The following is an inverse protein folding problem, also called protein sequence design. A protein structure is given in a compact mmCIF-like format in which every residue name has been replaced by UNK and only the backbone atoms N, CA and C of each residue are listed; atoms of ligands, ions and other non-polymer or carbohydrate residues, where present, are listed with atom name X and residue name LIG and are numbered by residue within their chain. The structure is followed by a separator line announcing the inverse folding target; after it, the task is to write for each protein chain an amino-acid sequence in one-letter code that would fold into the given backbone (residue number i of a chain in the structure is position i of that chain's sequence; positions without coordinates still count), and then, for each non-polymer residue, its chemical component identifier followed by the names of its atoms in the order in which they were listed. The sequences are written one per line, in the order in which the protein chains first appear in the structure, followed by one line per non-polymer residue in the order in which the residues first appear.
data_IF_832717438409
#
_entry.id   IF_832717438409
#
_cell.length_a   1.000
_cell.length_b   1.000
_cell.length_c   1.000
_cell.angle_alpha   90.00
_cell.angle_beta   90.00
_cell.angle_gamma   90.00
#
_symmetry.space_group_name_H-M   'P 1'
#
loop_
_entity.id
_entity.type
_entity.pdbx_description
1 polymer ?
#
# COMPACT_ATOMS: atom_id res chain seq x y z
N UNK A 1 11.14 10.33 -8.57
CA UNK A 1 11.23 9.54 -7.48
C UNK A 1 12.72 8.39 -7.87
N UNK A 2 13.58 7.86 -7.15
CA UNK A 2 14.19 6.44 -7.20
C UNK A 2 13.55 5.87 -7.02
N UNK A 3 13.75 3.91 -7.74
CA UNK A 3 13.41 3.13 -7.89
C UNK A 3 13.12 2.59 -5.87
N UNK A 4 13.81 2.83 -4.93
CA UNK A 4 13.64 2.99 -3.66
C UNK A 4 12.35 3.08 -3.08
N UNK A 5 12.72 4.96 -3.53
CA UNK A 5 11.36 5.71 -3.18
C UNK A 5 10.07 5.33 -3.29
N UNK A 6 9.91 5.03 -4.62
CA UNK A 6 8.99 4.74 -5.57
C UNK A 6 8.05 3.43 -4.46
N UNK A 7 8.87 2.82 -4.35
CA UNK A 7 8.87 0.95 -3.76
C UNK A 7 8.14 1.43 -2.11
N UNK A 8 9.31 1.88 -1.86
CA UNK A 8 8.81 2.61 -0.79
C UNK A 8 7.32 3.43 -0.17
N UNK A 9 6.77 4.23 -1.22
CA UNK A 9 5.85 5.14 -1.20
C UNK A 9 4.68 4.23 -1.51
N UNK A 10 4.81 3.05 -2.42
CA UNK A 10 4.15 2.17 -2.54
C UNK A 10 3.57 1.57 -1.27
N UNK A 11 4.52 0.78 -0.68
CA UNK A 11 4.12 0.03 0.56
C UNK A 11 3.41 1.23 1.49
N UNK A 12 3.62 2.37 1.65
CA UNK A 12 2.80 3.01 2.57
C UNK A 12 1.70 3.22 2.37
N UNK A 13 1.26 3.37 0.86
CA UNK A 13 -0.21 3.11 0.53
C UNK A 13 -0.97 2.21 0.27
N UNK A 14 0.07 1.01 0.00
CA UNK A 14 -0.70 -0.29 0.38
C UNK A 14 -1.04 -0.37 1.22
N UNK A 15 -0.18 -0.34 2.57
CA UNK A 15 -0.45 -0.58 4.17
C UNK A 15 -0.65 0.46 5.01
N UNK A 16 -0.47 1.93 4.76
CA UNK A 16 -0.55 2.81 5.78
C UNK A 16 -2.07 3.67 5.56
N UNK A 17 -3.31 3.17 5.76
CA UNK A 17 -4.38 4.07 6.02
C UNK A 17 -4.30 5.21 5.61
N UNK A 18 -3.61 6.26 6.84
CA UNK A 18 -3.69 7.82 7.12
C UNK A 18 -2.65 7.77 6.03
N UNK A 19 -1.99 7.46 4.61
CA UNK A 19 -1.05 8.14 3.70
C UNK A 19 -2.46 8.13 2.58
N UNK A 20 -2.83 6.59 2.38
CA UNK A 20 -4.03 6.92 1.47
C UNK A 20 -4.86 7.98 1.76
N UNK A 21 -5.61 8.24 2.98
CA UNK A 21 -6.06 9.28 3.30
C UNK A 21 -5.89 10.48 2.95
N UNK A 22 -4.61 10.85 3.20
CA UNK A 22 -3.94 11.94 2.63
C UNK A 22 -4.26 12.65 1.25
N UNK A 23 -3.06 11.18 0.42
CA UNK A 23 -3.47 11.08 -1.21
C UNK A 23 -4.66 11.75 -1.96
N UNK A 24 -5.90 10.80 -1.33
CA UNK A 24 -6.78 11.12 -1.64
C UNK A 24 -7.55 12.34 -1.58
N UNK A 25 -7.30 13.18 0.15
CA UNK A 25 -7.69 14.35 0.22
C UNK A 25 -6.95 15.68 -0.86
N UNK A 26 -5.55 15.05 -1.01
CA UNK A 26 -4.97 16.36 -2.13
C UNK A 26 -5.31 15.88 -3.21
N UNK A 27 -6.17 15.16 -4.18
CA UNK A 27 -6.17 14.62 -5.32
C UNK A 27 -8.14 15.43 -5.17
N UNK A 28 -8.63 15.27 -3.86
CA UNK A 28 -10.00 16.11 -3.78
C UNK A 28 -9.77 17.61 -4.33
N UNK A 29 -8.42 18.60 -3.69
CA UNK A 29 -8.33 19.61 -3.89
C UNK A 29 -7.43 20.10 -4.90
N UNK A 30 -7.28 19.70 -5.98
CA UNK A 30 -6.66 19.78 -7.18
C UNK A 30 -5.93 18.41 -7.62
N UNK A 31 -5.24 18.64 -8.67
CA UNK A 31 -4.82 17.45 -9.29
C UNK A 31 -3.32 17.49 -8.52
N UNK A 32 -2.92 16.19 -8.67
CA UNK A 32 -1.39 15.76 -8.08
C UNK A 32 -1.01 16.28 -9.24
N UNK A 33 0.44 16.62 -8.84
CA UNK A 33 2.18 16.86 -9.75
C UNK A 33 2.49 15.63 -9.93
N UNK A 34 2.88 15.59 -11.05
CA UNK A 34 3.70 13.94 -11.54
C UNK A 34 2.20 13.38 -12.01
N UNK A 35 1.44 13.33 -12.50
CA UNK A 35 0.48 11.77 -12.56
C UNK A 35 1.06 10.98 -12.67
N UNK A 36 1.45 10.95 -13.70
CA UNK A 36 2.34 9.70 -14.07
C UNK A 36 3.00 8.86 -13.35
N UNK A 37 3.94 9.65 -12.17
CA UNK A 37 4.49 9.06 -11.27
C UNK A 37 3.67 8.39 -10.22
N UNK A 38 2.27 9.36 -10.03
CA UNK A 38 1.50 8.45 -9.34
C UNK A 38 0.34 7.35 -9.38
N UNK A 39 0.31 7.47 -10.81
CA UNK A 39 -0.36 6.00 -11.32
C UNK A 39 0.40 5.24 -11.46
N UNK A 40 2.13 5.04 -11.70
CA UNK A 40 2.99 4.19 -11.35
C UNK A 40 3.19 3.38 -9.89
N UNK A 41 3.10 4.10 -9.10
CA UNK A 41 3.21 4.17 -7.43
C UNK A 41 1.55 3.24 -6.92
N UNK A 42 0.81 3.65 -7.69
CA UNK A 42 -0.35 2.90 -7.61
C UNK A 42 -0.71 1.80 -7.73
N UNK A 43 -0.19 1.61 -9.21
CA UNK A 43 -0.31 0.12 -10.06
C UNK A 43 0.67 -0.29 -8.75
N UNK A 44 1.66 -0.39 -8.47
CA UNK A 44 2.93 -1.21 -7.70
C UNK A 44 2.37 -1.14 -6.25
N UNK A 45 1.56 -0.15 -5.47
CA UNK A 45 0.30 -0.50 -4.19
C UNK A 45 -0.44 -1.27 -4.44
N UNK A 46 -1.52 -1.20 -5.98
CA UNK A 46 -2.14 -2.32 -5.79
C UNK A 46 -1.50 -3.67 -6.58
N UNK A 47 -0.30 -3.84 -6.89
CA UNK A 47 0.14 -5.19 -7.15
C UNK A 47 0.26 -6.31 -5.58
N UNK A 48 1.16 -5.32 -4.32
CA UNK A 48 1.08 -5.42 -3.53
C UNK A 48 -0.07 -6.13 -2.92
N UNK A 49 -1.03 -5.85 -3.21
CA UNK A 49 -2.14 -6.80 -2.41
C UNK A 49 -2.89 -8.40 -3.56
N UNK A 50 -1.85 -8.45 -4.38
CA UNK A 50 -2.01 -9.49 -5.74
C UNK A 50 -1.60 -10.79 -4.47
N UNK A 51 -1.61 -12.65 -5.18
CA UNK A 51 -1.18 -13.25 -4.84
C UNK A 51 0.26 -13.06 -4.58
N UNK A 52 1.14 -13.77 -3.55
CA UNK A 52 2.19 -13.71 -3.48
C UNK A 52 3.37 -14.59 -4.30
N UNK A 53 4.21 -14.40 -4.49
CA UNK A 53 5.02 -15.40 -5.21
C UNK A 53 5.70 -16.53 -5.06
N UNK A 54 5.68 -17.47 -5.64
CA UNK A 54 5.69 -18.68 -5.33
C UNK A 54 7.57 -18.86 -5.43
N UNK A 55 8.23 -17.87 -6.22
CA UNK A 55 9.76 -18.01 -6.27
C UNK A 55 10.57 -16.78 -6.51
N UNK A 56 11.74 -16.94 -5.96
CA UNK A 56 12.33 -15.22 -6.60
C UNK A 56 12.42 -14.06 -5.73
N UNK A 57 11.59 -14.56 -4.30
CA UNK A 57 11.31 -13.98 -3.24
C UNK A 57 13.04 -13.98 -2.04
N UNK A 58 13.13 -12.70 -1.57
CA UNK A 58 14.49 -12.86 -0.67
C UNK A 58 14.07 -13.26 0.97
N UNK A 59 13.37 -14.05 1.22
CA UNK A 59 13.49 -14.52 2.30
C UNK A 59 11.51 -14.78 3.06
N UNK A 60 11.73 -16.41 3.58
CA UNK A 60 10.08 -17.00 3.71
C UNK A 60 9.67 -15.73 5.43
N UNK A 61 10.11 -15.60 5.74
CA UNK A 61 10.22 -14.47 6.78
C UNK A 61 9.74 -12.75 6.23
N UNK A 62 10.09 -12.29 4.70
CA UNK A 62 9.63 -11.52 4.13
C UNK A 62 7.89 -11.45 3.28
N UNK A 63 8.25 -13.04 3.17
CA UNK A 63 6.53 -13.05 2.73
C UNK A 63 5.52 -13.29 3.79
N UNK A 64 5.84 -13.72 5.11
CA UNK A 64 4.85 -14.01 5.95
C UNK A 64 4.91 -12.46 6.58
N UNK A 65 5.32 -11.26 6.68
CA UNK A 65 5.01 -10.03 6.78
C UNK A 65 4.36 -9.66 5.89
N UNK A 66 4.47 -9.84 4.43
CA UNK A 66 3.56 -9.60 3.35
C UNK A 66 1.87 -9.64 3.52
N UNK A 67 1.94 -10.99 3.60
CA UNK A 67 0.79 -11.82 3.69
C UNK A 67 -0.04 -11.15 4.74
N UNK A 68 0.54 -11.11 6.46
CA UNK A 68 0.34 -10.48 7.65
C UNK A 68 -0.26 -8.89 7.34
N UNK A 69 0.66 -8.25 6.77
CA UNK A 69 0.16 -6.80 6.19
C UNK A 69 -0.91 -7.17 5.08
N UNK A 70 -1.19 -7.10 4.48
CA UNK A 70 -2.31 -7.97 3.32
C UNK A 70 -3.21 -8.31 4.26
N UNK A 71 -3.25 -8.91 4.97
CA UNK A 71 -4.23 -9.09 5.74
C UNK A 71 -4.91 -8.30 6.50
N UNK A 72 -4.32 -7.84 7.12
CA UNK A 72 -4.51 -6.05 7.87
C UNK A 72 -4.68 -5.20 7.32
N UNK A 73 -4.54 -4.94 5.41
CA UNK A 73 -5.02 -3.76 4.92
C UNK A 73 -6.58 -4.07 4.54
N UNK A 74 -6.69 -5.42 4.39
CA UNK A 74 -8.39 -5.76 3.71
C UNK A 74 -9.16 -5.47 4.67
N UNK A 75 -8.96 -5.30 6.38
CA UNK A 75 -9.87 -4.94 7.65
C UNK A 75 -10.60 -2.89 7.36
N UNK A 76 -9.33 -2.11 6.43
CA UNK A 76 -9.41 -0.89 6.33
C UNK A 76 -9.87 -0.70 4.60
N UNK A 77 -10.14 -1.83 4.10
CA UNK A 77 -10.63 -1.42 2.75
C UNK A 77 -9.77 -0.91 1.64
N UNK A 78 -8.54 -1.28 2.05
CA UNK A 78 -7.13 -0.29 1.06
C UNK A 78 -7.06 -1.03 -0.02
N UNK A 79 -7.34 -2.29 -1.00
CA UNK A 79 -7.39 -2.51 -2.13
C UNK A 79 -8.33 -1.94 -2.74
N UNK A 80 -9.87 -1.39 -2.14
CA UNK A 80 -11.21 -0.76 -2.94
C UNK A 80 -10.50 0.84 -2.76
N UNK A 81 -9.95 1.34 -1.83
CA UNK A 81 -9.53 2.89 -1.63
C UNK A 81 -8.22 2.78 -2.79
N UNK A 82 -7.13 2.44 -2.91
CA UNK A 82 -6.19 2.27 -4.35
C UNK A 82 -7.09 2.12 -5.32
N UNK A 83 -8.10 1.75 -5.84
CA UNK A 83 -8.67 1.39 -6.74
C UNK A 83 -9.34 2.44 -7.45
N UNK A 84 -9.96 3.24 -6.35
CA UNK A 84 -11.03 4.04 -6.89
C UNK A 84 -9.85 5.56 -7.00
N UNK A 85 -8.96 5.66 -5.99
CA UNK A 85 -7.95 6.72 -6.11
C UNK A 85 -6.88 6.72 -7.45
N UNK A 86 -7.05 5.67 -8.19
CA UNK A 86 -6.34 5.14 -9.32
C UNK A 86 -7.34 5.71 -10.72
N UNK A 87 -8.98 5.60 -10.54
CA UNK A 87 -9.95 5.68 -10.97
C UNK A 87 -10.22 7.23 -10.94
N UNK A 88 -10.27 8.06 -9.64
CA UNK A 88 -9.51 9.32 -9.68
C UNK A 88 -9.16 9.85 -10.14
N UNK A 89 -7.65 9.39 -10.31
CA UNK A 89 -6.25 10.14 -11.16
C UNK A 89 -6.56 9.70 -12.56
N UNK A 90 -7.27 8.95 -13.01
CA UNK A 90 -7.94 9.23 -14.04
C UNK A 90 -7.20 8.24 -15.30
N UNK A 91 -6.52 6.81 -14.26
CA UNK A 91 -6.20 5.90 -15.31
C UNK A 91 -6.62 5.05 -15.08
N UNK A 92 -6.94 4.51 -16.39
CA UNK A 92 -8.00 3.57 -16.84
C UNK A 92 -7.07 1.87 -17.60
N UNK A 93 -7.68 0.88 -17.62
CA UNK A 93 -7.07 -0.29 -17.47
C UNK A 93 -6.77 -1.13 -16.59
N UNK A 94 -6.00 -2.74 -16.49
CA UNK A 94 -6.03 -3.59 -15.48
C UNK A 94 -4.49 -2.83 -14.84
N UNK A 95 -4.47 -2.81 -13.83
CA UNK A 95 -2.62 -2.89 -13.28
C UNK A 95 -2.35 -3.90 -14.22
N UNK A 96 -0.87 -3.75 -13.99
CA UNK A 96 0.47 -4.46 -15.09
C UNK A 96 0.67 -5.84 -14.56
N UNK A 97 0.26 -6.43 -13.26
CA UNK A 97 0.70 -7.02 -12.33
C UNK A 97 -0.02 -8.16 -12.18
N UNK A 98 -0.18 -9.52 -12.89
CA UNK A 98 -0.35 -10.88 -12.01
C UNK A 98 -0.56 -11.52 -10.82
N UNK A 99 0.74 -11.35 -10.40
CA UNK A 99 1.23 -11.54 -8.98
C UNK A 99 1.85 -10.00 -8.06
N UNK A 100 2.78 -10.79 -6.65
CA UNK A 100 3.36 -9.00 -6.40
C UNK A 100 4.78 -9.95 -6.85
N UNK A 101 5.42 -8.73 -8.10
CA UNK A 101 6.87 -9.02 -8.59
C UNK A 101 7.63 -9.61 -7.02
N UNK A 102 8.37 -10.70 -7.05
CA UNK A 102 9.39 -11.10 -5.82
C UNK A 102 10.36 -10.30 -6.00
N UNK A 103 11.00 -9.47 -6.60
CA UNK A 103 11.90 -8.40 -6.36
C UNK A 103 11.39 -7.58 -5.06
N UNK A 104 10.11 -7.29 -5.50
CA UNK A 104 9.61 -6.60 -4.41
C UNK A 104 9.24 -6.90 -3.09
N UNK A 105 9.36 -8.39 -2.67
CA UNK A 105 9.29 -9.06 -1.21
C UNK A 105 10.61 -9.04 -0.77
N UNK A 106 11.01 -8.21 -0.32
CA UNK A 106 12.44 -7.91 0.67
C UNK A 106 12.14 -7.62 2.04
N UNK A 107 13.10 -7.53 2.91
CA UNK A 107 13.34 -7.34 4.18
C UNK A 107 12.83 -6.16 4.19
N UNK A 108 11.82 -5.10 4.05
CA UNK A 108 11.67 -3.79 4.18
C UNK A 108 10.76 -3.54 5.53
N UNK A 109 11.59 -2.75 6.12
CA UNK A 109 10.99 -2.00 7.49
C UNK A 109 9.74 -1.24 6.97
N UNK A 110 8.85 -1.69 7.27
CA UNK A 110 7.16 -1.17 7.31
C UNK A 110 7.17 -0.56 8.67
N UNK A 111 6.47 0.73 8.51
CA UNK A 111 6.76 1.28 9.41
C UNK A 111 4.93 0.58 10.44
N UNK A 112 5.10 0.86 11.96
CA UNK A 112 4.36 -0.18 12.61
C UNK A 112 3.04 0.35 12.22
N UNK A 113 2.19 -0.86 12.44
CA UNK A 113 1.10 -1.11 12.22
C UNK A 113 -0.11 -0.54 13.29
N UNK A 114 0.50 0.45 14.05
CA UNK A 114 -0.58 1.37 15.06
C UNK A 114 -1.81 1.58 14.85
N UNK A 115 -2.73 0.79 15.16
CA UNK A 115 -4.08 0.99 15.61
C UNK A 115 -4.10 2.17 16.96
N UNK A 116 -4.57 3.40 16.96
CA UNK A 116 -5.06 3.72 18.60
C UNK A 116 -5.45 2.86 18.91
N UNK A 117 -4.80 2.47 20.00
CA UNK A 117 -5.85 1.89 21.48
C UNK A 117 -7.01 2.60 21.80
N UNK A 118 -7.93 2.29 21.18
CA UNK A 118 -9.08 2.68 21.70
C UNK A 118 -9.85 1.81 22.99
N UNK A 119 -9.85 2.69 24.10
CA UNK A 119 -10.02 2.35 25.31
C UNK A 119 -9.08 1.83 25.89
N UNK A 120 -7.88 2.76 26.78
CA UNK A 120 -7.76 2.87 28.35
C UNK A 120 -9.11 3.89 28.77
N UNK A 121 -10.44 3.43 29.29
CA UNK A 121 -10.68 4.13 29.94
C UNK A 121 -11.38 2.15 31.36
N UNK A 122 -10.90 2.94 32.65
CA UNK A 122 -10.91 2.56 33.68
C UNK A 122 -9.67 1.88 34.05
N UNK A 123 -8.93 2.56 35.44
CA UNK A 123 -7.79 2.43 36.25
C UNK A 123 -7.44 3.42 37.04
N UNK A 124 -8.31 3.65 38.28
CA UNK A 124 -8.25 4.57 39.06
C UNK A 124 -6.79 4.73 39.86
N UNK A 125 -6.45 6.04 40.74
CA UNK A 125 -6.63 5.44 41.92
C UNK A 125 -7.66 6.42 42.83
#
# INVERSE_FOLDING_TARGET
MTERERLQAAYELAFFPPRLHTIWNRLQRGPLSDRDEWARVLDMAIALHLALPERGFSSPSALHRLAHYQAQSRAYGMPRGLYRLRTALGVAGTPPHGSVPAAWVRDIGLPEFRRPLANQRKGTP
#
